data_IF_431600732085
#
_entry.id   IF_431600732085
#
_cell.length_a   1.000
_cell.length_b   1.000
_cell.length_c   1.000
_cell.angle_alpha   90.00
_cell.angle_beta   90.00
_cell.angle_gamma   90.00
#
_symmetry.space_group_name_H-M   'P 1'
#
loop_
_entity.id
_entity.type
_entity.pdbx_description
1 polymer ?
#
# COMPACT_ATOMS: atom_id res chain seq x y z
N UNK A 1 19.69 22.24 -9.07
CA UNK A 1 18.26 22.50 -9.36
C UNK A 1 17.22 22.70 -8.48
N UNK A 2 16.70 23.31 -8.34
CA UNK A 2 15.29 23.60 -7.34
C UNK A 2 14.27 23.49 -8.15
N UNK A 3 13.20 22.28 -8.57
CA UNK A 3 11.97 22.22 -9.35
C UNK A 3 11.16 23.40 -8.31
N UNK A 4 10.59 24.39 -9.07
CA UNK A 4 9.68 25.43 -8.60
C UNK A 4 8.31 24.50 -8.37
N UNK A 5 7.92 24.26 -7.01
CA UNK A 5 6.04 23.55 -7.22
C UNK A 5 7.05 22.31 -6.33
N UNK A 6 8.22 21.95 -6.23
CA UNK A 6 8.85 20.36 -5.32
C UNK A 6 8.71 20.96 -3.76
N UNK A 7 8.02 20.40 -3.05
CA UNK A 7 8.50 20.86 -1.34
C UNK A 7 9.91 20.15 -1.23
N UNK A 8 10.65 20.78 -0.26
CA UNK A 8 11.31 19.78 0.39
C UNK A 8 11.64 19.04 1.43
N UNK A 9 10.60 18.62 1.44
CA UNK A 9 10.42 17.44 2.55
C UNK A 9 9.77 15.85 2.06
N UNK A 10 10.51 15.08 2.26
CA UNK A 10 10.78 13.90 2.24
C UNK A 10 10.25 13.12 2.91
N UNK A 11 10.47 13.06 4.12
CA UNK A 11 9.78 12.17 4.72
C UNK A 11 8.76 12.64 5.64
N UNK A 12 7.79 11.84 5.81
CA UNK A 12 6.09 11.97 6.35
C UNK A 12 5.89 10.65 7.40
N UNK A 13 5.62 11.33 8.11
CA UNK A 13 4.95 10.33 9.39
C UNK A 13 3.24 11.14 9.58
N UNK A 14 2.53 9.89 9.29
CA UNK A 14 0.85 10.23 9.44
C UNK A 14 0.84 9.26 11.07
N UNK A 15 -0.06 9.68 12.15
CA UNK A 15 -0.40 8.91 13.01
C UNK A 15 -2.14 8.71 13.29
N UNK A 16 -2.27 7.64 13.53
CA UNK A 16 -3.85 7.43 13.93
C UNK A 16 -4.44 7.78 15.04
N UNK A 17 -3.86 8.16 15.94
CA UNK A 17 -4.35 8.71 17.10
C UNK A 17 -4.47 10.59 16.82
N UNK A 18 -3.93 10.46 15.87
CA UNK A 18 -3.90 12.10 15.64
C UNK A 18 -4.48 12.11 14.37
N UNK A 19 -5.45 12.17 13.77
CA UNK A 19 -6.33 12.33 12.64
C UNK A 19 -5.85 13.82 11.76
N UNK A 20 -5.16 13.91 10.90
CA UNK A 20 -5.08 14.76 9.66
C UNK A 20 -4.00 16.15 10.44
N UNK A 21 -2.69 15.35 11.45
CA UNK A 21 -2.08 15.83 11.43
C UNK A 21 -1.10 15.35 10.83
N UNK A 22 0.00 15.21 9.95
CA UNK A 22 1.18 15.38 9.57
C UNK A 22 2.78 15.93 9.68
N UNK A 23 3.37 15.09 10.40
CA UNK A 23 4.74 15.67 10.59
C UNK A 23 5.74 15.12 9.22
N UNK A 24 6.69 16.46 9.03
CA UNK A 24 7.33 16.28 7.94
C UNK A 24 9.40 17.05 8.02
N UNK A 25 9.27 16.06 7.02
CA UNK A 25 11.03 16.62 7.71
C UNK A 25 11.48 16.73 5.73
N UNK A 26 12.63 17.55 5.86
CA UNK A 26 13.30 17.56 4.57
C UNK A 26 13.72 16.63 4.60
N UNK A 27 15.02 16.09 5.55
CA UNK A 27 16.20 14.86 5.73
C UNK A 27 15.73 13.92 7.05
N UNK A 28 15.81 12.73 6.89
CA UNK A 28 15.67 11.88 7.98
C UNK A 28 15.22 12.78 9.31
N UNK A 29 16.74 12.98 9.70
CA UNK A 29 17.03 13.57 11.50
C UNK A 29 17.13 14.89 10.95
N UNK A 30 16.14 15.57 10.12
CA UNK A 30 16.26 17.09 9.95
C UNK A 30 15.05 17.69 10.93
N UNK A 31 14.93 19.12 11.32
CA UNK A 31 13.83 19.43 11.82
C UNK A 31 12.50 18.60 11.56
N UNK A 32 11.43 18.62 12.54
CA UNK A 32 9.98 18.67 12.13
C UNK A 32 9.88 19.88 12.27
N UNK A 33 8.32 19.81 10.74
CA UNK A 33 7.50 20.88 10.59
C UNK A 33 5.94 19.84 10.47
N UNK A 34 5.04 20.34 11.07
CA UNK A 34 3.64 19.83 11.35
C UNK A 34 3.16 20.80 10.07
N UNK A 35 1.68 19.76 9.92
CA UNK A 35 1.05 20.28 9.12
C UNK A 35 -0.30 19.71 9.24
N UNK A 36 -1.23 20.92 9.76
CA UNK A 36 -2.67 20.09 10.07
C UNK A 36 -3.63 19.74 8.61
N UNK A 37 -4.19 18.77 8.11
CA UNK A 37 -4.48 18.90 6.71
C UNK A 37 -5.82 18.72 6.67
N UNK A 38 -6.69 19.02 7.90
CA UNK A 38 -8.25 19.10 8.23
C UNK A 38 -8.34 20.26 7.89
N UNK A 39 -9.44 20.94 6.91
CA UNK A 39 -10.39 22.27 7.25
C UNK A 39 -10.57 22.32 8.67
N UNK A 40 -10.78 23.50 8.65
CA UNK A 40 -11.30 23.88 9.85
C UNK A 40 -12.38 23.98 10.11
N UNK A 41 -12.48 23.56 11.31
CA UNK A 41 -13.85 22.55 12.04
C UNK A 41 -14.29 21.67 12.02
N UNK A 42 -13.55 20.30 11.12
CA UNK A 42 -14.03 19.27 10.97
C UNK A 42 -13.52 18.20 12.11
N UNK A 43 -14.03 17.39 12.73
CA UNK A 43 -14.22 16.62 13.61
C UNK A 43 -14.45 15.18 12.61
N UNK A 44 -13.73 14.26 12.61
CA UNK A 44 -13.63 12.86 11.86
C UNK A 44 -14.40 12.07 12.60
N UNK A 45 -14.98 11.76 12.91
CA UNK A 45 -15.95 10.04 13.63
C UNK A 45 -15.45 9.09 12.90
N UNK A 46 -15.47 7.93 13.59
CA UNK A 46 -15.29 7.16 13.14
C UNK A 46 -16.76 6.03 12.88
N UNK A 47 -17.64 7.00 12.80
CA UNK A 47 -18.93 6.55 12.30
C UNK A 47 -19.38 7.32 10.45
N UNK A 48 -18.21 8.74 10.21
CA UNK A 48 -18.18 8.94 9.12
C UNK A 48 -16.83 8.12 8.33
N UNK A 49 -16.36 7.39 8.93
CA UNK A 49 -15.30 6.36 7.69
C UNK A 49 -16.08 5.14 6.99
N UNK A 50 -15.37 5.71 5.32
CA UNK A 50 -15.63 4.54 4.84
C UNK A 50 -15.69 3.04 5.03
N UNK A 51 -16.63 2.28 4.69
CA UNK A 51 -16.29 0.88 4.81
C UNK A 51 -15.39 0.27 4.69
N UNK A 52 -14.48 -0.17 5.63
CA UNK A 52 -13.11 -1.37 4.74
C UNK A 52 -13.38 -2.26 4.32
N UNK A 53 -13.27 -2.59 3.07
CA UNK A 53 -13.18 -3.36 2.21
C UNK A 53 -11.94 -4.55 2.12
N UNK A 54 -12.50 -5.34 2.31
CA UNK A 54 -11.10 -6.02 2.80
C UNK A 54 -10.60 -6.46 1.24
N UNK A 55 -9.46 -6.45 1.13
CA UNK A 55 -8.69 -7.13 -0.41
C UNK A 55 -9.55 -8.06 -0.55
N UNK A 56 -10.43 -8.41 -1.58
CA UNK A 56 -10.78 -9.29 -2.41
C UNK A 56 -10.11 -10.23 -2.78
N UNK A 57 -8.42 -10.55 -2.38
CA UNK A 57 -7.05 -11.53 -3.02
C UNK A 57 -7.47 -11.52 -4.40
N UNK A 58 -6.55 -12.63 -4.90
CA UNK A 58 -6.38 -13.34 -6.13
C UNK A 58 -6.99 -14.49 -6.29
N UNK A 59 -8.10 -14.59 -7.53
CA UNK A 59 -8.58 -15.43 -7.94
C UNK A 59 -7.82 -16.43 -8.04
N UNK A 60 -8.51 -17.71 -8.03
CA UNK A 60 -7.56 -19.27 -8.30
C UNK A 60 -7.06 -19.54 -9.31
N UNK A 61 -7.65 -18.60 -10.83
CA UNK A 61 -6.86 -18.91 -11.71
C UNK A 61 -5.76 -17.81 -12.43
N UNK A 62 -5.82 -16.67 -11.44
CA UNK A 62 -4.55 -15.91 -11.53
C UNK A 62 -3.75 -16.65 -10.42
N UNK A 63 -3.64 -17.29 -9.13
CA UNK A 63 -2.72 -17.73 -8.81
C UNK A 63 -2.11 -19.05 -9.66
N UNK A 64 -2.89 -20.02 -9.94
CA UNK A 64 -2.53 -20.46 -10.75
C UNK A 64 -1.83 -20.15 -12.25
N UNK A 65 -1.83 -18.91 -12.99
CA UNK A 65 -1.21 -18.31 -13.95
C UNK A 65 0.12 -18.16 -12.99
N UNK A 66 0.31 -17.46 -12.47
CA UNK A 66 1.43 -17.16 -11.54
C UNK A 66 2.03 -18.15 -11.35
N UNK A 67 2.01 -18.90 -10.91
CA UNK A 67 2.27 -20.25 -10.33
C UNK A 67 3.61 -21.17 -11.57
N UNK A 68 2.22 -21.88 -12.66
CA UNK A 68 2.65 -21.99 -13.94
C UNK A 68 3.79 -21.29 -14.45
N UNK A 69 3.33 -19.89 -15.09
CA UNK A 69 3.79 -18.74 -15.85
C UNK A 69 4.98 -17.89 -15.77
N UNK A 70 5.03 -17.60 -14.17
CA UNK A 70 5.68 -16.63 -13.97
C UNK A 70 6.58 -17.11 -12.81
N UNK A 71 6.32 -17.89 -12.07
CA UNK A 71 7.75 -18.36 -10.90
C UNK A 71 8.66 -18.65 -11.64
N UNK A 72 9.10 -18.97 -12.88
CA UNK A 72 10.67 -19.34 -13.19
C UNK A 72 11.36 -17.97 -13.60
N UNK A 73 10.02 -17.10 -14.24
CA UNK A 73 10.73 -15.97 -14.22
C UNK A 73 11.08 -15.27 -12.65
N UNK A 74 10.96 -15.72 -11.90
CA UNK A 74 10.98 -14.90 -10.27
C UNK A 74 12.73 -15.52 -9.75
N UNK A 75 13.21 -13.89 -9.20
CA UNK A 75 14.59 -14.70 -8.80
C UNK A 75 14.84 -15.76 -7.32
N UNK A 76 15.46 -16.75 -7.74
CA UNK A 76 15.62 -17.94 -7.17
C UNK A 76 15.79 -18.11 -5.58
N UNK A 77 15.27 -17.14 -5.31
CA UNK A 77 15.00 -16.88 -3.62
C UNK A 77 13.16 -16.51 -3.07
N UNK A 78 13.05 -15.46 -4.17
CA UNK A 78 11.07 -15.44 -4.01
C UNK A 78 10.13 -16.17 -4.18
N UNK A 79 10.63 -17.53 -4.90
CA UNK A 79 9.62 -17.59 -5.69
C UNK A 79 8.38 -18.46 -5.09
N UNK A 80 8.90 -18.38 -3.90
CA UNK A 80 7.45 -19.02 -2.92
C UNK A 80 6.55 -17.50 -2.35
N UNK A 81 7.48 -16.84 -2.26
CA UNK A 81 6.38 -15.38 -1.62
C UNK A 81 6.04 -14.78 -3.03
N UNK A 82 6.34 -15.14 -4.10
CA UNK A 82 5.72 -14.12 -4.99
C UNK A 82 4.93 -14.96 -6.61
N UNK A 83 4.95 -16.20 -6.32
CA UNK A 83 4.76 -17.15 -7.05
C UNK A 83 4.53 -18.47 -6.56
N UNK A 84 3.58 -18.67 -4.74
CA UNK A 84 3.67 -19.95 -4.35
C UNK A 84 2.59 -20.97 -5.11
N UNK A 85 2.33 -21.79 -4.60
CA UNK A 85 1.61 -22.95 -5.36
C UNK A 85 0.39 -22.42 -4.95
N UNK A 86 -0.72 -22.64 -5.59
CA UNK A 86 -2.40 -22.77 -5.23
C UNK A 86 -2.45 -23.04 -4.61
N UNK A 87 -3.69 -22.60 -2.99
CA UNK A 87 -4.14 -23.62 -2.33
C UNK A 87 -5.33 -24.63 -2.99
N UNK A 88 -6.46 -23.69 -4.19
CA UNK A 88 -7.34 -24.38 -4.82
C UNK A 88 -6.90 -25.58 -5.87
N UNK A 89 -7.52 -26.16 -6.11
CA UNK A 89 -7.42 -27.26 -7.01
C UNK A 89 -7.51 -26.35 -8.46
N UNK A 90 -6.54 -26.70 -9.31
CA UNK A 90 -6.69 -26.33 -10.54
C UNK A 90 -7.51 -26.19 -11.46
N UNK A 91 -8.67 -25.58 -11.39
CA UNK A 91 -9.65 -25.61 -12.78
C UNK A 91 -9.46 -25.73 -13.77
N UNK A 92 -9.80 -27.18 -14.23
CA UNK A 92 -9.12 -27.68 -15.70
C UNK A 92 -10.76 -26.78 -16.57
N UNK A 93 -10.50 -25.94 -17.61
CA UNK A 93 -11.43 -25.69 -18.47
C UNK A 93 -12.14 -26.98 -19.24
N UNK A 94 -13.15 -27.62 -18.68
CA UNK A 94 -14.11 -28.50 -19.38
C UNK A 94 -14.27 -28.13 -20.98
N UNK A 95 -13.13 -28.75 -22.09
CA UNK A 95 -13.70 -27.62 -23.43
C UNK A 95 -15.24 -28.29 -24.00
#
# INVERSE_FOLDING_TARGET
>A
MKRKGIKGFQHFVVNATLPGLVVARQVVDGPVTQFNLLKKDTQIMEDDLPNVYPPKGMSSERKWYLYVKIRSLCRCKCNDVTCPLPDAPRQTRSS
#
